data_IF_920503463451
#
_entry.id   IF_920503463451
#
_cell.length_a   1.000
_cell.length_b   1.000
_cell.length_c   1.000
_cell.angle_alpha   90.00
_cell.angle_beta   90.00
_cell.angle_gamma   90.00
#
_symmetry.space_group_name_H-M   'P 1'
#
loop_
_entity.id
_entity.type
_entity.pdbx_description
1 polymer ?
#
# COMPACT_ATOMS: atom_id res chain seq x y z
N UNK A 1 32.38 -3.21 -3.50
CA UNK A 1 32.88 -2.52 -3.23
C UNK A 1 32.76 -1.41 -1.82
N UNK A 2 34.19 -1.48 -1.27
CA UNK A 2 34.03 -0.73 -0.26
C UNK A 2 33.74 0.51 0.16
N UNK A 3 33.04 1.08 0.28
CA UNK A 3 33.13 3.03 0.29
C UNK A 3 34.23 3.12 1.33
N UNK A 4 35.05 3.83 0.48
CA UNK A 4 36.42 4.72 2.13
C UNK A 4 35.52 5.29 3.19
N UNK A 5 35.92 5.31 4.33
CA UNK A 5 35.46 5.72 5.37
C UNK A 5 36.11 6.79 5.35
N UNK A 6 35.53 7.87 5.83
CA UNK A 6 35.96 9.06 5.59
C UNK A 6 35.77 9.63 6.77
N UNK A 7 36.91 10.13 7.77
CA UNK A 7 37.15 10.85 9.08
C UNK A 7 37.45 12.01 9.01
N UNK A 8 36.15 13.14 9.61
CA UNK A 8 36.71 14.43 9.65
C UNK A 8 37.24 14.32 11.23
N UNK A 9 38.70 15.11 11.10
CA UNK A 9 38.69 15.53 12.05
C UNK A 9 38.47 16.64 13.09
N UNK A 10 37.73 16.48 14.09
CA UNK A 10 37.00 17.06 15.26
C UNK A 10 37.65 17.65 16.52
N UNK A 11 37.93 18.56 16.44
CA UNK A 11 38.60 19.88 17.48
C UNK A 11 37.89 20.40 18.50
N UNK A 12 37.77 20.08 19.60
CA UNK A 12 36.83 20.86 20.64
C UNK A 12 37.62 21.91 21.62
N UNK A 13 37.17 23.06 21.83
CA UNK A 13 38.09 24.17 22.00
C UNK A 13 38.47 24.02 23.76
N UNK A 14 37.31 23.23 24.60
CA UNK A 14 37.47 23.18 26.14
C UNK A 14 37.56 21.93 26.61
N UNK A 15 37.65 20.29 25.91
CA UNK A 15 38.09 19.34 26.08
C UNK A 15 38.20 18.60 25.21
N UNK A 16 38.60 17.32 25.24
CA UNK A 16 38.19 16.31 24.46
C UNK A 16 37.43 15.14 24.04
N UNK A 17 36.69 16.01 24.57
CA UNK A 17 34.52 15.54 24.69
C UNK A 17 34.13 16.46 24.27
N UNK A 18 32.85 16.16 23.26
CA UNK A 18 31.76 16.68 22.84
C UNK A 18 31.04 17.50 23.97
N UNK A 19 30.75 18.59 24.21
CA UNK A 19 29.45 18.95 25.07
C UNK A 19 28.56 18.80 25.45
N UNK A 20 27.68 18.78 23.94
CA UNK A 20 26.33 18.37 23.24
C UNK A 20 26.87 16.68 22.17
N UNK A 21 25.85 15.99 22.36
CA UNK A 21 25.79 15.11 21.10
C UNK A 21 24.40 14.73 21.10
N UNK A 22 24.01 15.88 19.68
CA UNK A 22 22.65 15.49 19.31
C UNK A 22 22.62 14.35 17.91
N UNK A 23 22.13 13.23 18.60
CA UNK A 23 21.64 11.90 17.66
C UNK A 23 20.60 12.44 16.54
N UNK A 24 20.51 12.81 15.46
CA UNK A 24 19.43 13.00 14.94
C UNK A 24 18.64 11.75 13.92
N UNK A 25 18.19 11.21 14.35
CA UNK A 25 16.73 10.01 13.41
C UNK A 25 17.38 10.24 12.25
N UNK A 26 17.48 9.71 11.49
CA UNK A 26 16.65 9.86 9.95
C UNK A 26 15.80 8.16 9.88
N UNK A 27 14.55 9.28 8.86
CA UNK A 27 13.63 7.85 8.32
C UNK A 27 14.69 6.91 7.56
N UNK A 28 14.44 5.90 7.09
CA UNK A 28 15.23 5.24 5.77
C UNK A 28 14.75 5.94 4.66
N UNK A 29 15.63 5.18 3.91
CA UNK A 29 15.51 5.55 2.34
C UNK A 29 14.00 5.43 1.36
N UNK A 30 13.38 4.23 2.45
CA UNK A 30 12.12 3.51 1.94
C UNK A 30 10.76 4.46 2.32
N UNK A 31 11.01 5.06 3.41
CA UNK A 31 10.32 5.76 4.47
C UNK A 31 10.21 6.80 3.60
N UNK A 32 11.52 7.67 3.51
CA UNK A 32 11.06 9.25 2.94
C UNK A 32 10.79 8.80 0.92
N UNK A 33 11.04 7.52 0.56
CA UNK A 33 10.03 7.19 -0.98
C UNK A 33 8.49 6.69 -0.19
N UNK A 34 8.14 6.60 0.97
CA UNK A 34 6.74 6.30 0.81
C UNK A 34 6.04 8.07 1.31
N UNK A 35 6.72 8.70 2.17
CA UNK A 35 6.42 9.92 2.10
C UNK A 35 6.31 10.72 1.19
N UNK A 36 7.01 10.20 0.20
CA UNK A 36 7.52 11.02 -1.34
C UNK A 36 7.90 12.70 -0.72
N UNK A 37 8.87 12.52 -0.12
CA UNK A 37 9.74 13.40 -0.16
C UNK A 37 10.97 13.49 -1.02
N UNK A 38 11.51 11.75 -1.15
CA UNK A 38 12.69 11.66 -2.19
C UNK A 38 11.70 10.81 -3.19
N UNK A 39 12.21 11.05 -4.35
CA UNK A 39 11.48 10.42 -5.63
C UNK A 39 11.17 8.59 -5.24
N UNK A 40 10.37 8.51 -5.58
CA UNK A 40 10.12 6.58 -5.60
C UNK A 40 11.00 6.30 -6.86
N UNK A 41 10.88 4.86 -6.41
CA UNK A 41 11.70 4.19 -8.12
C UNK A 41 10.44 4.20 -8.66
N UNK A 42 10.17 4.27 -10.22
CA UNK A 42 9.82 4.20 -11.22
C UNK A 42 8.85 2.93 -10.86
N UNK A 43 7.61 3.06 -10.85
CA UNK A 43 6.65 1.88 -10.93
C UNK A 43 6.87 1.02 -12.45
N UNK A 44 6.94 -0.24 -12.18
CA UNK A 44 7.18 -0.75 -13.52
C UNK A 44 6.25 -0.98 -14.13
N UNK A 45 6.43 -1.08 -16.05
CA UNK A 45 5.75 -1.00 -16.82
C UNK A 45 4.70 -2.14 -16.41
N UNK A 46 3.81 -2.12 -16.66
CA UNK A 46 2.77 -3.39 -16.84
C UNK A 46 3.09 -4.01 -18.07
N UNK A 47 2.35 -5.52 -17.56
CA UNK A 47 2.97 -6.56 -18.53
C UNK A 47 2.23 -6.57 -19.88
N UNK A 48 0.85 -5.68 -19.80
CA UNK A 48 0.36 -5.73 -20.94
C UNK A 48 0.50 -4.49 -22.20
N UNK A 49 1.27 -3.19 -21.71
CA UNK A 49 2.17 -2.39 -22.20
C UNK A 49 3.22 -2.75 -22.68
N UNK A 50 3.60 -3.74 -22.55
CA UNK A 50 5.08 -4.13 -23.16
C UNK A 50 5.09 -4.66 -24.04
N UNK A 51 6.33 -4.88 -25.18
CA UNK A 51 6.60 -5.33 -25.79
C UNK A 51 6.24 -6.71 -26.39
N UNK A 52 5.64 -7.42 -27.54
CA UNK A 52 5.08 -8.63 -26.90
C UNK A 52 6.73 -9.90 -27.25
N UNK A 53 7.34 -9.06 -28.06
CA UNK A 53 8.93 -9.60 -28.40
C UNK A 53 10.00 -9.74 -27.18
N UNK A 54 9.68 -8.60 -26.10
CA UNK A 54 10.54 -8.26 -24.71
C UNK A 54 9.89 -9.06 -23.54
N UNK A 55 8.91 -9.89 -23.72
CA UNK A 55 8.27 -10.94 -22.73
C UNK A 55 8.86 -11.94 -22.46
N UNK A 56 9.27 -12.21 -21.18
CA UNK A 56 9.41 -13.53 -20.96
C UNK A 56 8.47 -14.40 -20.57
N UNK A 57 9.09 -15.98 -21.23
CA UNK A 57 7.64 -16.93 -21.11
C UNK A 57 7.07 -17.29 -19.68
N UNK A 58 7.57 -17.02 -18.66
CA UNK A 58 6.95 -16.56 -17.56
C UNK A 58 6.05 -15.36 -17.67
N UNK A 59 6.10 -14.13 -17.94
CA UNK A 59 5.40 -13.12 -17.94
C UNK A 59 4.39 -13.42 -19.11
N UNK A 60 4.61 -14.04 -20.49
CA UNK A 60 3.82 -14.37 -21.25
C UNK A 60 2.79 -15.71 -21.06
N UNK A 61 3.00 -16.18 -19.95
CA UNK A 61 1.92 -17.46 -19.34
C UNK A 61 1.07 -16.58 -18.10
N UNK A 62 1.33 -15.39 -17.58
CA UNK A 62 0.75 -15.15 -16.56
C UNK A 62 0.06 -13.93 -17.34
N UNK A 63 -0.36 -13.16 -18.19
CA UNK A 63 -0.51 -12.24 -19.32
C UNK A 63 -1.60 -13.24 -19.82
N UNK A 64 -1.42 -14.40 -20.25
CA UNK A 64 -2.79 -14.95 -20.60
C UNK A 64 -3.50 -15.82 -19.64
N UNK A 65 -2.69 -15.68 -18.89
CA UNK A 65 -3.96 -16.30 -17.38
C UNK A 65 -4.97 -14.73 -17.31
N UNK A 66 -4.23 -13.34 -16.78
CA UNK A 66 -5.10 -12.71 -16.58
C UNK A 66 -6.10 -12.15 -17.53
N UNK A 67 -6.19 -12.58 -19.16
CA UNK A 67 -6.65 -12.33 -20.22
C UNK A 67 -7.86 -13.25 -20.47
N UNK A 68 -7.31 -14.29 -19.65
CA UNK A 68 -8.83 -15.59 -19.83
C UNK A 68 -9.96 -15.05 -18.57
N UNK A 69 -8.88 -14.75 -17.31
CA UNK A 69 -9.72 -14.62 -15.87
C UNK A 69 -10.83 -13.43 -16.28
N UNK A 70 -10.47 -12.51 -16.83
CA UNK A 70 -11.26 -11.41 -17.23
C UNK A 70 -12.35 -11.41 -19.00
N UNK A 71 -11.93 -12.47 -19.56
CA UNK A 71 -13.07 -13.22 -20.63
C UNK A 71 -13.82 -13.80 -20.32
N UNK A 72 -13.89 -14.48 -19.29
CA UNK A 72 -15.41 -15.74 -18.62
C UNK A 72 -16.24 -14.74 -17.44
N UNK A 73 -15.38 -13.17 -17.30
CA UNK A 73 -16.11 -12.93 -16.88
C UNK A 73 -17.71 -11.87 -17.37
N UNK A 74 -16.88 -11.11 -18.89
CA UNK A 74 -17.69 -10.69 -19.64
C UNK A 74 -18.77 -11.40 -20.64
N UNK A 75 -17.95 -12.46 -20.69
CA UNK A 75 -19.63 -13.39 -21.44
C UNK A 75 -20.60 -14.25 -20.44
N UNK A 76 -20.65 -14.19 -19.32
CA UNK A 76 -21.90 -14.31 -17.95
C UNK A 76 -22.84 -13.30 -18.82
N UNK A 77 -22.16 -12.11 -18.91
CA UNK A 77 -23.39 -10.78 -18.51
C UNK A 77 -24.40 -10.74 -20.16
N UNK A 78 -23.61 -11.51 -21.24
CA UNK A 78 -24.41 -11.55 -22.47
C UNK A 78 -25.70 -12.22 -22.71
N UNK A 79 -25.82 -13.41 -21.96
CA UNK A 79 -26.98 -14.27 -21.83
C UNK A 79 -28.30 -14.58 -21.00
N UNK A 80 -28.51 -13.38 -20.85
CA UNK A 80 -29.88 -12.95 -20.33
C UNK A 80 -30.74 -12.02 -21.26
N UNK A 81 -31.47 -12.80 -22.40
CA UNK A 81 -32.28 -13.11 -23.97
C UNK A 81 -33.35 -13.23 -22.68
N UNK A 82 -34.25 -12.37 -22.78
CA UNK A 82 -35.48 -12.82 -22.65
C UNK A 82 -36.57 -14.08 -22.59
N UNK A 83 -36.94 -14.16 -21.50
CA UNK A 83 -38.29 -14.90 -21.52
C UNK A 83 -39.35 -14.36 -20.76
N UNK A 84 -40.76 -14.30 -22.19
CA UNK A 84 -41.56 -14.06 -21.79
C UNK A 84 -43.04 -14.85 -20.83
N UNK A 85 -43.66 -13.84 -20.34
CA UNK A 85 -44.79 -14.32 -19.47
C UNK A 85 -45.25 -15.08 -19.83
N UNK A 86 -46.18 -16.49 -19.05
CA UNK A 86 -46.93 -16.01 -18.00
C UNK A 86 -47.03 -17.28 -17.41
N UNK A 87 -48.59 -17.44 -16.09
CA UNK A 87 -48.49 -18.21 -15.31
C UNK A 87 -48.89 -19.38 -14.82
N UNK A 88 -47.92 -20.40 -14.09
CA UNK A 88 -48.84 -21.44 -13.43
C UNK A 88 -48.34 -22.07 -12.27
N UNK A 89 -48.95 -22.06 -10.77
CA UNK A 89 -48.47 -22.19 -9.81
C UNK A 89 -47.85 -23.91 -9.68
N UNK A 90 -46.94 -24.35 -8.65
CA UNK A 90 -47.22 -25.46 -7.69
C UNK A 90 -45.69 -25.27 -6.68
N UNK A 91 -45.93 -25.25 -5.58
CA UNK A 91 -44.65 -25.39 -4.47
C UNK A 91 -44.05 -25.84 -4.28
N UNK A 92 -42.63 -25.46 -3.75
CA UNK A 92 -41.18 -26.07 -3.07
C UNK A 92 -40.79 -25.50 -2.68
N UNK A 93 -40.62 -25.46 -1.44
CA UNK A 93 -40.09 -24.84 -0.15
C UNK A 93 -37.94 -24.81 -0.83
N UNK A 94 -37.77 -23.35 -0.33
CA UNK A 94 -36.08 -23.13 -0.90
C UNK A 94 -36.62 -21.96 -0.03
N UNK A 95 -35.03 -21.82 1.06
CA UNK A 95 -34.77 -20.81 1.95
C UNK A 95 -34.39 -19.78 1.50
N UNK A 96 -34.69 -18.41 1.57
CA UNK A 96 -34.79 -17.08 1.31
C UNK A 96 -33.18 -16.55 2.09
N UNK A 97 -32.03 -16.99 1.15
CA UNK A 97 -30.58 -16.54 1.23
C UNK A 97 -30.69 -15.06 1.43
N UNK A 98 -30.93 -14.52 2.30
CA UNK A 98 -30.61 -12.80 2.86
C UNK A 98 -29.41 -12.72 3.31
N UNK A 99 -28.63 -12.46 1.94
CA UNK A 99 -26.96 -11.72 2.34
C UNK A 99 -27.01 -10.48 3.07
N UNK A 100 -27.29 -10.34 4.27
CA UNK A 100 -27.08 -8.95 4.90
C UNK A 100 -25.60 -8.61 5.17
N UNK A 101 -25.23 -7.62 4.47
CA UNK A 101 -24.38 -6.90 4.68
C UNK A 101 -24.23 -5.99 5.92
N UNK A 102 -23.68 -6.34 6.89
CA UNK A 102 -23.47 -5.85 8.54
C UNK A 102 -22.27 -4.82 8.46
N UNK A 103 -22.99 -3.69 7.89
CA UNK A 103 -21.61 -2.78 8.23
C UNK A 103 -21.79 -2.30 9.37
N UNK A 104 -20.83 -2.91 10.32
CA UNK A 104 -20.38 -2.50 11.55
C UNK A 104 -19.93 -1.19 11.70
N UNK A 105 -20.17 -0.54 12.62
CA UNK A 105 -19.97 0.82 13.32
C UNK A 105 -18.49 0.97 13.24
N UNK A 106 -18.12 2.23 12.24
CA UNK A 106 -16.63 2.72 12.18
C UNK A 106 -16.14 2.29 13.55
N UNK A 107 -14.74 1.52 13.93
CA UNK A 107 -14.20 1.57 14.83
C UNK A 107 -13.48 2.90 14.99
N UNK A 108 -13.51 3.43 16.13
CA UNK A 108 -12.93 4.86 16.30
C UNK A 108 -11.51 4.58 17.13
N UNK A 109 -10.44 4.63 15.98
CA UNK A 109 -9.36 4.48 16.62
C UNK A 109 -8.86 5.17 17.66
N UNK A 110 -8.70 5.03 18.70
CA UNK A 110 -8.74 5.69 20.22
C UNK A 110 -7.13 6.23 19.80
N UNK A 111 -7.16 7.69 19.77
CA UNK A 111 -5.76 8.28 19.50
C UNK A 111 -4.94 7.87 20.53
N UNK A 112 -4.09 7.44 20.37
CA UNK A 112 -3.09 7.10 21.27
C UNK A 112 -2.15 8.33 21.18
N UNK A 113 -2.97 9.31 21.82
CA UNK A 113 -1.24 9.77 22.35
C UNK A 113 -0.44 9.17 23.58
N UNK A 114 0.38 8.51 22.74
CA UNK A 114 1.40 7.77 23.74
C UNK A 114 1.82 8.81 24.39
N UNK A 115 1.97 8.94 25.62
CA UNK A 115 2.50 9.51 27.11
C UNK A 115 4.15 9.09 26.75
N UNK A 116 4.39 8.05 25.82
CA UNK A 116 5.80 7.56 25.97
C UNK A 116 7.10 7.57 25.17
N UNK A 117 6.71 8.91 24.73
CA UNK A 117 8.01 9.70 23.54
C UNK A 117 9.23 9.59 24.54
N UNK A 118 8.75 10.03 25.44
CA UNK A 118 9.85 11.18 26.41
C UNK A 118 10.24 12.40 26.25
N UNK A 119 9.72 12.71 25.08
CA UNK A 119 9.82 13.93 24.27
C UNK A 119 9.12 14.86 25.10
N UNK A 120 9.62 16.33 26.13
CA UNK A 120 9.34 17.23 26.31
C UNK A 120 9.39 18.22 25.30
N UNK A 121 7.98 18.47 25.04
CA UNK A 121 7.87 20.24 23.79
C UNK A 121 7.88 21.51 25.01
N UNK A 122 9.10 21.92 24.83
CA UNK A 122 9.06 23.41 25.54
C UNK A 122 8.72 24.48 24.14
N UNK A 123 7.69 25.18 24.51
CA UNK A 123 7.76 26.52 24.01
C UNK A 123 8.79 27.85 24.19
N UNK A 124 9.16 28.40 23.26
CA UNK A 124 10.37 29.22 23.51
C UNK A 124 9.45 30.75 22.76
N UNK A 125 8.37 30.82 22.41
CA UNK A 125 7.78 31.97 22.17
C UNK A 125 6.96 32.87 23.34
N UNK A 126 6.76 32.25 24.86
CA UNK A 126 6.18 33.23 26.06
C UNK A 126 7.47 33.65 26.60
N UNK A 127 7.84 35.38 26.65
CA UNK A 127 8.42 35.62 27.55
C UNK A 127 7.90 36.21 28.83
#
# INVERSE_FOLDING_TARGET
MRHPLIFAKVDYPYSNKPFISAIYKYRSRRDLQIESIISRSPSPVPLEERDPDDLSPEEARELVRRLRERQVEVKKEATHEKRSREPTAIGGDEEDVTVAFENGPPNKRSCLTARDSGVEIVDLTDE
#
